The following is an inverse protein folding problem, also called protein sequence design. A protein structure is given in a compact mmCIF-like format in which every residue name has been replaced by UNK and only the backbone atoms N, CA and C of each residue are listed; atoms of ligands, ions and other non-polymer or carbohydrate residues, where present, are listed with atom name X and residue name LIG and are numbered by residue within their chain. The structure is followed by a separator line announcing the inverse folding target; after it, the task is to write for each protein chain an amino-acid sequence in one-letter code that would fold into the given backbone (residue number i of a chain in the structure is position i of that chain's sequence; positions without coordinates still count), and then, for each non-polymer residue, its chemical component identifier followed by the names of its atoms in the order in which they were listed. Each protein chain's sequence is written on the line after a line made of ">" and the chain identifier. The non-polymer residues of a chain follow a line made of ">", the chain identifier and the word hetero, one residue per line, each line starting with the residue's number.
data_IF_003505870039
#
_entry.id   IF_003505870039
#
_cell.length_a   1.000
_cell.length_b   1.000
_cell.length_c   1.000
_cell.angle_alpha   90.00
_cell.angle_beta   90.00
_cell.angle_gamma   90.00
#
_symmetry.space_group_name_H-M   'P 1'
#
loop_
_entity.id
_entity.type
_entity.pdbx_description
1 polymer ?
#
# COMPACT_ATOMS: atom_id res chain seq x y z
N UNK A 1 0.13 -33.90 -13.69
CA UNK A 1 1.92 -33.10 -13.34
C UNK A 1 1.55 -31.68 -12.90
N UNK A 2 2.42 -31.36 -12.06
CA UNK A 2 2.30 -29.97 -11.92
C UNK A 2 3.00 -29.19 -12.61
N UNK A 3 2.35 -27.64 -12.67
CA UNK A 3 3.05 -26.81 -13.51
C UNK A 3 4.65 -26.22 -13.26
N UNK A 4 5.30 -26.06 -13.86
CA UNK A 4 6.89 -25.59 -13.25
C UNK A 4 7.08 -24.42 -12.80
N UNK A 5 6.29 -23.43 -13.51
CA UNK A 5 6.09 -21.97 -13.47
C UNK A 5 5.03 -21.56 -12.53
N UNK A 6 3.97 -22.33 -12.21
CA UNK A 6 3.37 -22.19 -10.81
C UNK A 6 4.16 -22.89 -9.27
N UNK A 7 4.88 -23.73 -9.64
CA UNK A 7 5.94 -24.07 -8.94
C UNK A 7 7.02 -23.31 -8.20
N UNK A 8 7.81 -22.87 -9.13
CA UNK A 8 8.32 -21.60 -9.33
C UNK A 8 8.30 -20.47 -8.38
N UNK A 9 6.98 -20.08 -8.53
CA UNK A 9 5.90 -18.81 -8.01
C UNK A 9 6.09 -19.45 -5.95
N UNK A 10 5.46 -20.55 -6.01
CA UNK A 10 5.43 -20.88 -4.92
C UNK A 10 6.36 -20.83 -3.66
N UNK A 11 7.33 -21.26 -4.64
CA UNK A 11 8.53 -21.39 -3.59
C UNK A 11 9.29 -20.02 -3.53
N UNK A 12 9.14 -19.08 -4.39
CA UNK A 12 9.24 -17.63 -4.30
C UNK A 12 8.46 -17.16 -2.91
N UNK A 13 7.34 -17.09 -2.66
CA UNK A 13 6.43 -16.84 -2.07
C UNK A 13 6.75 -17.09 -0.63
N UNK A 14 7.27 -18.48 -0.92
CA UNK A 14 7.48 -19.54 0.41
C UNK A 14 8.92 -18.76 1.34
N UNK A 15 10.04 -18.59 0.16
CA UNK A 15 11.22 -18.46 0.70
C UNK A 15 11.18 -16.40 1.04
N UNK A 16 10.49 -15.82 0.65
CA UNK A 16 10.57 -14.47 0.83
C UNK A 16 10.70 -13.95 2.72
N UNK A 17 12.02 -13.46 2.80
CA UNK A 17 12.16 -12.56 4.46
C UNK A 17 12.31 -11.44 4.21
N UNK A 18 12.12 -10.63 3.10
CA UNK A 18 11.78 -9.12 3.04
C UNK A 18 10.83 -8.79 2.28
N UNK A 19 9.82 -7.30 2.84
CA UNK A 19 8.49 -7.12 1.49
C UNK A 19 8.65 -5.62 1.78
N UNK A 20 7.95 -4.90 0.55
CA UNK A 20 8.18 -4.00 0.28
C UNK A 20 6.46 -3.44 0.54
N UNK A 21 6.05 -2.63 0.85
CA UNK A 21 5.12 -2.20 1.50
C UNK A 21 4.47 -0.68 1.05
N UNK A 22 3.10 -0.24 0.59
CA UNK A 22 2.90 0.49 0.01
C UNK A 22 1.53 0.76 1.00
N UNK A 23 1.31 2.13 1.91
CA UNK A 23 0.28 1.84 2.41
C UNK A 23 -0.04 3.63 1.82
N UNK A 24 -1.42 3.48 1.40
CA UNK A 24 -2.24 4.91 0.79
C UNK A 24 -3.21 4.75 1.86
N UNK A 25 -3.91 6.47 2.42
CA UNK A 25 -5.09 6.60 3.63
C UNK A 25 -5.82 7.58 2.91
N UNK A 26 -7.42 6.84 3.22
CA UNK A 26 -8.43 8.05 2.77
C UNK A 26 -7.83 8.96 3.46
N UNK A 27 -8.04 9.91 2.49
CA UNK A 27 -8.94 11.44 3.14
C UNK A 27 -9.84 11.45 3.18
N UNK A 28 -10.75 11.99 4.22
CA UNK A 28 -12.26 13.01 4.02
C UNK A 28 -12.06 13.80 3.03
N UNK A 29 -12.44 13.96 2.17
CA UNK A 29 -12.96 15.14 1.31
C UNK A 29 -14.21 15.66 1.71
N UNK A 30 -13.76 16.97 2.35
CA UNK A 30 -15.01 17.46 2.44
C UNK A 30 -15.74 18.57 1.42
N UNK A 31 -16.56 17.76 0.93
CA UNK A 31 -17.68 18.40 -0.41
C UNK A 31 -19.32 19.00 0.06
N UNK A 32 -19.82 19.73 -0.58
CA UNK A 32 -21.46 19.36 0.26
C UNK A 32 -22.23 18.60 -0.06
N UNK A 33 -22.65 17.18 0.30
CA UNK A 33 -23.45 16.58 0.05
C UNK A 33 -23.30 15.06 0.05
N UNK A 34 -21.75 14.93 0.10
CA UNK A 34 -22.03 13.26 -0.38
C UNK A 34 -20.77 12.84 -0.16
N UNK A 35 -20.66 12.25 1.73
CA UNK A 35 -18.94 11.73 1.93
C UNK A 35 -18.52 10.58 1.14
N UNK A 36 -18.24 10.59 0.27
CA UNK A 36 -17.55 9.00 -0.50
C UNK A 36 -16.34 8.81 0.37
N UNK A 37 -16.37 8.04 1.33
CA UNK A 37 -15.11 7.50 2.43
C UNK A 37 -13.97 6.75 0.99
N UNK A 38 -13.19 7.29 1.07
CA UNK A 38 -11.83 6.68 -0.05
C UNK A 38 -11.48 5.56 0.94
N UNK A 39 -10.55 4.69 0.82
CA UNK A 39 -10.56 3.08 1.57
C UNK A 39 -9.22 3.29 1.78
N UNK A 40 -8.91 3.30 3.15
CA UNK A 40 -7.17 3.36 3.42
C UNK A 40 -6.93 2.06 2.41
N UNK A 41 -5.68 1.71 1.86
CA UNK A 41 -5.07 0.37 0.83
C UNK A 41 -3.95 0.24 1.71
N UNK A 42 -3.16 -1.40 1.66
CA UNK A 42 -2.11 -1.66 1.71
C UNK A 42 -1.76 -2.89 0.71
N UNK A 43 -0.61 -2.58 0.47
CA UNK A 43 -0.41 -3.56 -0.81
C UNK A 43 1.33 -4.03 -0.37
N UNK A 44 1.55 -5.19 -0.17
CA UNK A 44 2.86 -5.69 0.46
C UNK A 44 3.28 -6.63 -0.55
N UNK A 45 4.70 -6.39 -1.35
CA UNK A 45 5.41 -7.66 -2.49
C UNK A 45 6.41 -8.05 -1.82
N UNK A 46 6.88 -8.91 -2.70
CA UNK A 46 8.17 -9.95 -1.97
C UNK A 46 9.66 -9.32 -2.41
N UNK A 47 10.50 -9.56 -2.46
CA UNK A 47 11.28 -9.13 -3.38
C UNK A 47 11.71 -9.81 -4.91
N UNK A 48 10.82 -10.29 -5.22
CA UNK A 48 10.49 -10.79 -6.90
C UNK A 48 9.73 -10.28 -7.68
N UNK A 49 8.92 -9.08 -6.62
CA UNK A 49 8.03 -8.36 -7.58
C UNK A 49 6.51 -9.04 -7.74
N UNK A 50 6.52 -10.13 -6.57
CA UNK A 50 5.10 -11.14 -6.64
C UNK A 50 4.26 -10.12 -5.88
N UNK A 51 3.24 -9.47 -5.96
CA UNK A 51 2.09 -9.23 -5.07
C UNK A 51 1.74 -10.64 -4.25
N UNK A 52 2.31 -10.34 -2.36
CA UNK A 52 1.60 -11.05 -1.24
C UNK A 52 0.57 -10.98 -0.99
N UNK A 53 0.00 -9.86 -0.98
CA UNK A 53 -1.36 -9.01 -0.28
C UNK A 53 -1.11 -8.04 -0.15
N UNK A 54 -2.76 -7.60 -0.46
CA UNK A 54 -3.74 -6.14 -0.57
C UNK A 54 -5.15 -6.37 0.21
N UNK A 55 -5.07 -5.44 1.20
CA UNK A 55 -6.54 -4.89 1.56
C UNK A 55 -6.60 -3.83 1.23
N UNK A 56 -8.34 -3.17 1.02
CA UNK A 56 -8.58 -1.90 1.41
C UNK A 56 -9.91 -1.87 2.36
N UNK A 57 -9.78 -1.35 3.10
CA UNK A 57 -11.24 -0.50 4.21
C UNK A 57 -11.37 0.48 4.37
N UNK A 58 -12.47 0.34 5.45
CA UNK A 58 -12.92 2.10 6.03
C UNK A 58 -12.35 2.26 7.34
N UNK A 59 -11.59 1.78 7.84
CA UNK A 59 -11.16 1.73 9.08
C UNK A 59 -11.11 3.20 9.59
N UNK A 60 -11.13 3.83 10.56
CA UNK A 60 -11.14 4.46 11.29
C UNK A 60 -9.92 5.16 11.58
N UNK A 61 -9.31 6.03 11.25
CA UNK A 61 -7.56 6.93 11.30
C UNK A 61 -7.16 6.01 12.63
N UNK A 62 -7.70 6.35 13.91
CA UNK A 62 -7.15 5.75 15.16
C UNK A 62 -7.07 4.15 14.87
N UNK A 63 -7.70 3.30 14.53
CA UNK A 63 -7.83 2.09 14.13
C UNK A 63 -6.63 1.46 12.98
N UNK A 64 -6.67 2.69 12.01
CA UNK A 64 -5.43 1.89 11.14
C UNK A 64 -3.92 2.48 11.50
N UNK A 65 -3.84 3.84 12.53
CA UNK A 65 -2.77 4.27 12.40
C UNK A 65 -2.47 4.41 13.44
N UNK A 66 -3.11 3.56 14.64
CA UNK A 66 -3.36 3.71 16.17
C UNK A 66 -3.39 4.80 16.63
N UNK A 67 -3.07 4.53 17.93
CA UNK A 67 -3.96 5.59 19.07
C UNK A 67 -2.69 5.41 20.18
N UNK A 68 -2.87 7.03 21.29
CA UNK A 68 -2.49 6.69 22.53
C UNK A 68 -4.12 6.42 23.42
N UNK A 69 -3.60 6.03 24.64
CA UNK A 69 -4.74 5.78 25.46
C UNK A 69 -3.74 6.08 26.79
N UNK A 70 -4.71 6.81 27.70
CA UNK A 70 -4.60 6.88 28.83
C UNK A 70 -5.01 5.99 29.68
N UNK A 71 -4.62 4.88 30.46
CA UNK A 71 -4.71 4.04 31.36
C UNK A 71 -4.29 4.23 32.77
N UNK A 72 -5.13 4.97 33.17
CA UNK A 72 -5.00 4.98 34.82
C UNK A 72 -4.30 6.40 34.96
N UNK A 73 -2.88 6.41 35.20
CA UNK A 73 -1.68 7.88 35.39
C UNK A 73 -0.60 7.16 33.91
N UNK A 74 -0.68 6.17 33.72
CA UNK A 74 0.09 5.67 32.19
C UNK A 74 -0.73 6.06 30.63
N UNK A 75 0.46 6.34 29.98
CA UNK A 75 0.04 6.43 28.82
C UNK A 75 0.58 5.75 27.78
N UNK A 76 -0.26 5.13 27.45
CA UNK A 76 -0.15 3.86 26.25
C UNK A 76 0.20 4.02 24.87
N UNK A 77 0.97 3.44 23.75
CA UNK A 77 0.70 3.24 22.82
C UNK A 77 0.01 2.26 22.51
N UNK A 78 -1.03 2.14 21.63
CA UNK A 78 -2.01 1.06 20.64
C UNK A 78 -1.49 0.44 19.65
N UNK A 79 -0.38 -0.30 18.86
CA UNK A 79 -0.44 -0.54 17.39
C UNK A 79 -1.70 -0.62 16.73
N UNK A 80 -1.64 0.20 15.83
CA UNK A 80 -2.60 0.47 14.48
C UNK A 80 -2.58 -1.01 13.62
N UNK A 81 -3.84 -1.28 12.64
CA UNK A 81 -3.71 -1.53 11.58
C UNK A 81 -2.22 -1.73 10.69
N UNK A 82 -1.82 -0.78 10.76
CA UNK A 82 -0.53 -0.55 9.84
C UNK A 82 0.51 -1.48 10.62
N UNK A 83 0.74 -1.07 11.77
CA UNK A 83 2.19 -1.44 12.23
C UNK A 83 2.02 -2.93 12.48
N UNK A 84 0.43 -3.86 12.74
CA UNK A 84 0.59 -5.31 12.78
C UNK A 84 0.57 -5.79 11.32
N UNK A 85 0.64 -4.87 10.16
CA UNK A 85 0.43 -5.57 8.85
C UNK A 85 2.26 -5.74 8.54
N UNK A 86 3.01 -4.28 9.06
CA UNK A 86 4.75 -4.40 9.26
C UNK A 86 5.59 -5.66 9.63
N UNK A 87 4.48 -5.76 10.57
CA UNK A 87 4.89 -7.33 11.75
C UNK A 87 4.91 -8.53 10.57
N UNK A 88 3.70 -8.68 10.21
CA UNK A 88 3.28 -9.91 9.36
C UNK A 88 4.19 -9.94 8.03
N UNK A 89 4.43 -8.46 7.35
CA UNK A 89 4.95 -8.71 6.60
C UNK A 89 6.71 -7.56 6.21
N UNK A 90 7.73 -7.59 7.67
CA UNK A 90 9.00 -7.23 7.42
C UNK A 90 9.47 -6.47 6.31
N UNK A 91 10.28 -5.49 6.13
CA UNK A 91 10.97 -4.76 5.26
C UNK A 91 10.43 -3.48 5.24
N UNK A 92 10.92 -2.55 3.72
CA UNK A 92 10.30 -1.69 3.21
C UNK A 92 9.13 -0.88 3.26
N UNK A 93 8.70 -0.13 4.13
CA UNK A 93 7.31 0.60 3.84
C UNK A 93 7.14 2.10 3.50
N UNK A 94 6.23 2.67 2.35
CA UNK A 94 6.20 3.77 1.66
C UNK A 94 4.71 3.98 1.93
N UNK A 95 4.57 5.17 3.06
CA UNK A 95 3.50 6.06 3.17
C UNK A 95 2.93 6.83 2.13
N UNK A 96 2.07 7.07 1.86
CA UNK A 96 1.75 8.43 0.96
C UNK A 96 1.65 9.41 1.75
N UNK A 97 2.63 10.31 1.57
CA UNK A 97 2.55 11.71 2.39
C UNK A 97 1.00 12.27 1.80
N UNK A 98 0.09 12.19 2.69
CA UNK A 98 -1.00 13.13 2.72
C UNK A 98 -1.36 13.52 4.06
N UNK A 99 -2.69 13.81 4.76
CA UNK A 99 -2.72 14.24 6.07
C UNK A 99 -2.85 13.10 6.89
N UNK A 100 -4.08 12.21 6.83
CA UNK A 100 -4.04 11.15 7.25
C UNK A 100 -2.60 10.19 7.19
N UNK A 101 -1.97 10.08 6.20
CA UNK A 101 -0.53 9.59 5.99
C UNK A 101 0.38 9.53 7.06
N UNK A 102 0.58 10.89 7.06
CA UNK A 102 1.35 11.46 7.61
C UNK A 102 1.17 11.02 9.72
N UNK A 103 -0.28 11.21 9.95
CA UNK A 103 -0.68 10.50 10.99
C UNK A 103 -0.19 9.43 11.38
N UNK A 104 -0.44 8.22 10.65
CA UNK A 104 -0.04 6.97 9.96
C UNK A 104 1.59 6.76 10.13
N UNK A 105 2.38 7.42 10.11
CA UNK A 105 3.78 7.41 9.98
C UNK A 105 4.01 7.99 11.23
N UNK A 106 3.75 9.06 12.07
CA UNK A 106 3.79 9.41 13.30
C UNK A 106 3.54 8.50 14.43
N UNK A 107 2.29 8.07 14.17
CA UNK A 107 2.00 6.63 15.03
C UNK A 107 2.75 5.20 14.74
N UNK A 108 3.21 5.16 13.58
CA UNK A 108 3.81 3.65 13.31
C UNK A 108 4.87 2.82 14.27
N UNK A 109 4.59 2.11 14.41
CA UNK A 109 5.40 0.96 15.80
C UNK A 109 6.19 0.20 15.08
N UNK A 110 7.43 0.52 14.96
CA UNK A 110 8.68 -0.64 13.70
C UNK A 110 8.27 -2.33 15.00
N UNK A 111 8.44 -2.92 13.98
CA UNK A 111 8.75 -4.30 14.18
C UNK A 111 10.04 -4.44 15.10
N UNK A 112 10.86 -5.34 15.49
CA UNK A 112 11.80 -5.71 16.27
C UNK A 112 12.80 -6.52 14.93
N UNK A 113 12.96 -5.91 13.65
CA UNK A 113 13.47 -6.70 12.82
C UNK A 113 14.37 -5.12 12.00
N UNK A 114 15.57 -5.45 12.14
CA UNK A 114 16.68 -4.54 11.85
C UNK A 114 16.43 -4.32 10.34
N UNK A 115 15.93 -5.33 9.59
CA UNK A 115 15.79 -4.76 7.90
C UNK A 115 14.30 -4.13 7.88
N UNK A 116 13.09 -3.80 8.88
CA UNK A 116 12.38 -2.78 8.86
C UNK A 116 12.35 -1.57 8.88
N UNK A 117 11.74 -0.72 7.77
CA UNK A 117 11.98 0.72 7.67
C UNK A 117 10.69 0.89 7.25
N UNK A 118 10.51 2.25 7.44
CA UNK A 118 9.24 3.43 7.02
C UNK A 118 9.82 4.58 6.52
N UNK A 119 9.03 5.05 5.09
CA UNK A 119 9.31 6.31 5.03
C UNK A 119 8.01 6.88 4.02
N UNK A 120 7.69 8.40 4.34
CA UNK A 120 7.10 8.38 3.63
C UNK A 120 7.21 9.05 2.46
N UNK A 121 6.27 9.16 1.73
CA UNK A 121 6.25 9.74 0.07
C UNK A 121 5.43 9.94 -0.71
N UNK A 122 6.11 11.47 -1.63
CA UNK A 122 4.67 12.43 -2.14
C UNK A 122 4.41 11.81 -3.29
N UNK A 123 3.32 11.90 -3.60
CA UNK A 123 2.66 11.70 -4.85
C UNK A 123 2.60 13.06 -5.63
N UNK A 124 3.31 13.66 -5.98
CA UNK A 124 3.12 15.17 -6.93
C UNK A 124 3.03 14.45 -8.11
N UNK A 125 1.71 14.89 -9.11
CA UNK A 125 1.07 14.72 -10.13
C UNK A 125 2.94 13.76 -11.63
N UNK A 126 3.83 14.79 -10.99
CA UNK A 126 5.00 14.19 -12.03
C UNK A 126 5.52 12.94 -11.38
N UNK A 127 5.48 12.60 -10.49
CA UNK A 127 5.94 11.35 -8.68
C UNK A 127 5.07 10.59 -9.47
N UNK A 128 3.61 10.20 -9.37
CA UNK A 128 2.84 9.87 -9.75
C UNK A 128 2.80 9.20 -10.99
N UNK A 129 2.89 9.79 -12.31
CA UNK A 129 3.45 9.83 -13.59
C UNK A 129 4.51 8.92 -13.42
N UNK A 130 5.69 9.22 -12.97
CA UNK A 130 6.49 8.13 -13.18
C UNK A 130 6.73 7.15 -12.63
N UNK A 131 5.75 6.69 -11.15
CA UNK A 131 5.73 5.42 -10.44
C UNK A 131 4.70 4.62 -11.49
N UNK A 132 4.11 5.62 -12.15
CA UNK A 132 2.81 4.67 -13.31
C UNK A 132 3.79 3.91 -14.45
N UNK A 133 4.39 4.80 -14.94
CA UNK A 133 5.02 4.50 -16.01
C UNK A 133 6.29 3.42 -15.84
N UNK A 134 7.02 3.75 -15.06
CA UNK A 134 8.02 2.37 -14.76
C UNK A 134 7.07 1.26 -13.93
N UNK A 135 6.21 1.27 -13.51
CA UNK A 135 5.43 -0.02 -13.26
C UNK A 135 4.39 -0.52 -14.42
N UNK A 136 4.38 0.24 -15.42
CA UNK A 136 3.53 -0.53 -16.94
C UNK A 136 4.82 -1.08 -17.72
N UNK A 137 5.98 -0.61 -17.30
CA UNK A 137 7.03 -1.11 -18.06
C UNK A 137 7.12 -2.50 -17.61
N UNK A 138 7.14 -2.52 -16.41
CA UNK A 138 7.83 -3.75 -15.16
C UNK A 138 6.23 -4.83 -15.35
N UNK A 139 5.32 -4.72 -15.66
CA UNK A 139 4.14 -5.20 -15.89
C UNK A 139 4.43 -5.90 -17.39
N UNK A 140 4.78 -5.16 -18.19
CA UNK A 140 4.99 -5.67 -19.61
C UNK A 140 6.17 -6.40 -19.65
N UNK A 141 7.05 -6.15 -19.20
CA UNK A 141 8.43 -7.32 -18.56
C UNK A 141 7.80 -8.38 -18.00
N UNK A 142 7.20 -8.59 -17.75
CA UNK A 142 6.63 -9.57 -16.31
C UNK A 142 7.60 -9.63 -15.00
N UNK A 143 8.22 -8.08 -14.54
CA UNK A 143 8.75 -8.54 -13.81
C UNK A 143 8.05 -8.24 -12.12
N UNK A 144 6.58 -7.84 -12.45
CA UNK A 144 5.85 -7.69 -11.66
C UNK A 144 4.51 -9.01 -11.65
N UNK A 145 4.01 -9.46 -10.84
CA UNK A 145 3.17 -10.73 -10.74
C UNK A 145 1.68 -9.85 -10.11
N UNK A 146 0.98 -9.78 -10.24
CA UNK A 146 -0.56 -9.50 -9.48
C UNK A 146 -1.50 -10.68 -8.94
N UNK A 147 -1.46 -10.74 -7.79
CA UNK A 147 -1.99 -11.97 -7.75
C UNK A 147 -3.24 -12.05 -6.77
N UNK A 148 -3.84 -10.53 -6.09
CA UNK A 148 -5.36 -10.11 -5.75
C UNK A 148 -6.46 -9.96 -6.96
N UNK A 149 -7.11 -10.38 -6.65
CA UNK A 149 -8.33 -10.20 -7.63
C UNK A 149 -8.77 -8.84 -7.82
N UNK A 150 -8.55 -7.87 -6.59
CA UNK A 150 -9.21 -6.53 -6.53
C UNK A 150 -8.16 -5.46 -6.97
N UNK A 151 -6.70 -5.63 -6.91
CA UNK A 151 -5.75 -4.86 -7.10
C UNK A 151 -5.94 -5.37 -8.74
N UNK A 152 -5.81 -6.53 -9.41
CA UNK A 152 -6.43 -6.20 -10.67
C UNK A 152 -7.28 -5.43 -11.52
N UNK A 153 -8.57 -6.03 -10.71
CA UNK A 153 -10.05 -5.43 -11.22
C UNK A 153 -9.43 -3.84 -10.89
N UNK A 154 -9.14 -3.05 -9.76
CA UNK A 154 -8.76 -1.78 -10.36
C UNK A 154 -7.62 -1.10 -11.32
N UNK A 155 -6.59 -1.74 -11.28
CA UNK A 155 -5.31 -1.49 -12.41
C UNK A 155 -5.80 -1.64 -13.79
N UNK A 156 -7.31 -2.67 -14.10
CA UNK A 156 -7.87 -2.58 -15.54
C UNK A 156 -8.62 -1.41 -15.66
N UNK A 157 -9.14 -0.98 -14.50
CA UNK A 157 -10.15 0.32 -14.92
C UNK A 157 -9.24 1.89 -14.69
N UNK A 158 -8.00 2.17 -13.95
CA UNK A 158 -6.72 2.75 -13.82
C UNK A 158 -6.40 3.26 -15.29
N UNK A 159 -6.49 4.64 -15.45
CA UNK A 159 -6.84 5.78 -16.62
C UNK A 159 -5.78 6.78 -16.42
N UNK A 160 -5.33 7.17 -17.43
CA UNK A 160 -4.99 8.72 -18.08
C UNK A 160 -6.08 9.40 -18.08
N UNK A 161 -6.51 10.43 -17.26
CA UNK A 161 -7.05 11.32 -17.29
C UNK A 161 -6.58 12.70 -18.10
N UNK A 162 -5.54 12.80 -18.64
CA UNK A 162 -4.72 13.94 -19.24
C UNK A 162 -3.93 14.95 -18.57
N UNK A 163 -2.96 15.44 -18.27
CA UNK A 163 -2.12 16.64 -17.72
C UNK A 163 -1.27 15.57 -16.86
N UNK A 164 -0.77 14.08 -16.79
CA UNK A 164 -0.47 13.53 -15.79
C UNK A 164 -1.20 12.67 -14.46
N UNK A 165 -2.40 13.11 -14.90
CA UNK A 165 -3.30 12.59 -13.96
C UNK A 165 -3.68 11.04 -14.18
N UNK A 166 -3.76 10.59 -13.04
CA UNK A 166 -4.50 8.74 -13.37
C UNK A 166 -5.43 8.66 -12.24
N UNK A 167 -6.46 7.69 -12.20
CA UNK A 167 -7.38 7.87 -11.16
C UNK A 167 -8.32 7.02 -11.73
N UNK A 168 -9.10 6.06 -11.15
CA UNK A 168 -10.54 5.14 -11.76
C UNK A 168 -11.50 6.11 -12.40
N UNK A 169 -12.36 5.86 -13.18
CA UNK A 169 -13.70 6.46 -13.94
C UNK A 169 -14.37 6.76 -12.13
N UNK A 170 -15.43 7.32 -12.66
CA UNK A 170 -16.14 8.11 -11.80
C UNK A 170 -17.28 6.89 -11.10
N UNK A 171 -17.24 6.46 -10.08
CA UNK A 171 -17.93 5.13 -9.16
C UNK A 171 -17.04 4.41 -8.45
N UNK A 172 -16.09 4.39 -9.44
CA UNK A 172 -14.66 3.12 -8.80
C UNK A 172 -13.75 3.28 -8.04
N UNK A 173 -13.03 2.68 -7.94
CA UNK A 173 -11.65 3.03 -6.31
C UNK A 173 -10.30 2.40 -7.36
N UNK A 174 -9.70 3.25 -6.73
CA UNK A 174 -8.31 3.00 -7.47
C UNK A 174 -6.72 2.84 -5.95
N UNK A 175 -7.89 3.00 -4.82
CA UNK A 175 -6.77 2.86 -3.36
C UNK A 175 -5.55 1.75 -3.67
N UNK A 176 -6.17 0.86 -4.40
CA UNK A 176 -4.88 -0.15 -4.32
C UNK A 176 -4.05 0.04 -5.23
N UNK A 177 -4.34 0.89 -6.50
CA UNK A 177 -3.23 0.68 -7.34
C UNK A 177 -2.00 1.76 -6.82
N UNK A 178 -2.64 2.52 -5.76
CA UNK A 178 -1.92 3.44 -5.24
C UNK A 178 -0.80 2.93 -4.07
N UNK A 179 -1.50 1.74 -3.58
CA UNK A 179 -1.01 0.80 -2.52
C UNK A 179 0.16 0.28 -3.34
N UNK A 180 -0.14 -0.79 -4.37
CA UNK A 180 0.56 -1.21 -5.56
C UNK A 180 1.83 -0.74 -5.89
N UNK A 181 1.44 0.30 -6.31
CA UNK A 181 2.63 1.20 -6.57
C UNK A 181 3.90 2.03 -5.98
N UNK A 182 3.62 2.26 -4.82
CA UNK A 182 4.22 2.56 -3.46
C UNK A 182 4.85 1.62 -3.63
N UNK A 183 4.41 -0.15 -3.03
CA UNK A 183 4.85 -0.80 -3.14
C UNK A 183 6.08 -1.52 -4.25
N UNK A 184 6.08 -1.20 -5.16
CA UNK A 184 6.82 -0.86 -6.36
C UNK A 184 7.81 -0.03 -6.08
N UNK A 185 7.53 0.92 -6.05
CA UNK A 185 8.39 2.32 -5.66
C UNK A 185 9.46 2.20 -4.32
N UNK A 186 9.26 1.34 -3.71
CA UNK A 186 10.13 1.02 -2.41
C UNK A 186 11.16 -0.51 -3.07
N UNK A 187 10.69 -1.30 -4.26
CA UNK A 187 11.54 -2.07 -4.42
C UNK A 187 12.54 -1.87 -5.40
N UNK A 188 12.98 -0.71 -5.74
CA UNK A 188 13.68 -0.33 -6.80
C UNK A 188 14.69 1.15 -5.95
#
# INVERSE_FOLDING_TARGET
>A
MSDPELEDIKQKVLSSRLYTTGIDTAEIKSGRGKRRRDYNAVCSMNEYGIQIKAEANQMLLDEWAGKTMDIGNMRVEVPGYVSKWHIDYPGLMFIEENGPGLTVENRHMLPDNPKSEVAVRRTSSVRKQRMVDQFRLALAGQQILITDKATYYQLTLFQDMGGGKYEAPTGYKDDLVIAILLAYDALI
#
